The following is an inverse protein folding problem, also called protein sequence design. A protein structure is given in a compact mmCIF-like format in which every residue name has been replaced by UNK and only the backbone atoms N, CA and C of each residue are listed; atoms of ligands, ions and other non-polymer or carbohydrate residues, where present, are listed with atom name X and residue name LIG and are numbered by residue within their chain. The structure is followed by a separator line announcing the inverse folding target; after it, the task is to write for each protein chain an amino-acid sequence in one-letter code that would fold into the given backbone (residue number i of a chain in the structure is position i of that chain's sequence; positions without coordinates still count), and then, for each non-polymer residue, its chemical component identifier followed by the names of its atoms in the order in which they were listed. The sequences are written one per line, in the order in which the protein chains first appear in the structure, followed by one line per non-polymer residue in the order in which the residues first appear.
data_IF_620628661348
#
_entry.id   IF_620628661348
#
_cell.length_a   1.000
_cell.length_b   1.000
_cell.length_c   1.000
_cell.angle_alpha   90.00
_cell.angle_beta   90.00
_cell.angle_gamma   90.00
#
_symmetry.space_group_name_H-M   'P 1'
#
loop_
_entity.id
_entity.type
_entity.pdbx_description
1 polymer ?
#
# COMPACT_ATOMS: atom_id res chain seq x y z
N UNK A 1 11.69 -13.81 11.82
CA UNK A 1 11.60 -14.00 10.21
C UNK A 1 10.74 -13.08 9.53
N UNK A 2 11.44 -12.58 8.57
CA UNK A 2 10.76 -11.64 7.44
C UNK A 2 10.15 -12.51 6.60
N UNK A 3 8.89 -12.90 6.80
CA UNK A 3 8.33 -13.53 5.74
C UNK A 3 7.89 -12.74 4.41
N UNK A 4 8.61 -13.28 3.24
CA UNK A 4 8.55 -12.59 1.85
C UNK A 4 8.04 -13.69 0.89
N UNK A 5 6.67 -12.69 0.20
CA UNK A 5 6.24 -13.28 -0.66
C UNK A 5 6.15 -13.09 -1.72
N UNK A 6 5.89 -13.58 -3.10
CA UNK A 6 6.19 -13.07 -4.01
C UNK A 6 4.71 -13.49 -5.48
N UNK A 7 3.92 -12.80 -5.54
CA UNK A 7 2.62 -13.33 -6.27
C UNK A 7 2.35 -12.61 -7.46
N UNK A 8 2.48 -13.48 -8.70
CA UNK A 8 1.92 -13.02 -10.33
C UNK A 8 0.47 -12.30 -10.33
N UNK A 9 0.71 -10.76 -10.49
CA UNK A 9 -0.45 -10.13 -11.28
C UNK A 9 -0.85 -10.37 -12.58
N UNK A 10 -1.18 -11.64 -12.05
CA UNK A 10 -1.25 -12.04 -14.48
C UNK A 10 -2.90 -10.93 -14.96
N UNK A 11 -3.17 -10.25 -14.29
CA UNK A 11 -4.70 -9.36 -14.93
C UNK A 11 -4.84 -8.39 -13.85
N UNK A 12 -6.11 -7.65 -13.71
CA UNK A 12 -6.16 -6.65 -13.43
C UNK A 12 -7.09 -7.42 -11.89
N UNK A 13 -8.12 -8.49 -12.02
CA UNK A 13 -8.80 -9.26 -11.42
C UNK A 13 -7.49 -9.77 -10.42
N UNK A 14 -5.92 -10.05 -10.59
CA UNK A 14 -5.62 -10.45 -9.86
C UNK A 14 -5.11 -9.55 -8.82
N UNK A 15 -4.43 -8.17 -9.33
CA UNK A 15 -4.51 -7.22 -8.41
C UNK A 15 -5.85 -6.91 -7.75
N UNK A 16 -7.11 -6.99 -8.01
CA UNK A 16 -7.83 -6.72 -6.98
C UNK A 16 -8.19 -7.72 -6.21
N UNK A 17 -8.15 -9.23 -6.07
CA UNK A 17 -7.81 -9.91 -5.60
C UNK A 17 -7.05 -10.03 -4.52
N UNK A 18 -5.60 -9.81 -4.50
CA UNK A 18 -4.97 -9.50 -3.67
C UNK A 18 -5.53 -8.13 -2.71
N UNK A 19 -5.79 -7.14 -3.28
CA UNK A 19 -6.43 -5.91 -2.61
C UNK A 19 -7.70 -6.11 -1.54
N UNK A 20 -8.57 -7.36 -2.06
CA UNK A 20 -9.19 -8.12 -1.06
C UNK A 20 -8.85 -8.72 0.13
N UNK A 21 -7.79 -9.18 -0.63
CA UNK A 21 -6.99 -10.28 0.65
C UNK A 21 -6.42 -9.34 1.88
N UNK A 22 -6.19 -8.52 1.49
CA UNK A 22 -5.32 -6.94 2.30
C UNK A 22 -6.43 -6.83 3.33
N UNK A 23 -8.05 -6.21 2.45
CA UNK A 23 -8.73 -5.54 2.94
C UNK A 23 -9.10 -6.38 4.25
N UNK A 24 -9.16 -7.65 4.37
CA UNK A 24 -9.45 -8.95 5.30
C UNK A 24 -8.99 -8.69 6.30
N UNK A 25 -7.29 -7.94 5.98
CA UNK A 25 -6.30 -8.80 7.44
C UNK A 25 -5.86 -7.22 8.16
N UNK A 26 -5.76 -6.23 7.31
CA UNK A 26 -5.59 -5.10 7.46
C UNK A 26 -5.96 -3.96 9.21
N UNK A 27 -4.94 -3.91 10.33
CA UNK A 27 -5.31 -3.45 11.20
C UNK A 27 -5.76 -1.65 10.91
N UNK A 28 -6.70 -0.84 12.01
CA UNK A 28 -6.89 0.21 12.01
C UNK A 28 -5.41 0.71 11.80
N UNK A 29 -4.06 1.03 12.54
CA UNK A 29 -2.73 1.58 12.59
C UNK A 29 -1.66 0.68 11.43
N UNK A 30 -1.83 0.66 10.56
CA UNK A 30 -0.50 0.09 9.60
C UNK A 30 -0.26 1.08 8.64
N UNK A 31 1.20 1.23 8.32
CA UNK A 31 1.86 1.76 7.00
C UNK A 31 1.68 0.77 6.02
N UNK A 32 1.75 0.54 4.71
CA UNK A 32 1.76 -0.15 3.71
C UNK A 32 2.15 1.34 2.72
N UNK A 33 3.60 0.36 2.06
CA UNK A 33 4.48 0.57 1.17
C UNK A 33 4.61 0.34 -0.19
N UNK A 34 3.91 1.01 -1.23
CA UNK A 34 3.96 0.79 -2.79
C UNK A 34 5.02 1.02 -3.19
N UNK A 35 5.84 0.85 -3.79
CA UNK A 35 7.43 0.92 -4.68
C UNK A 35 7.03 0.05 -5.52
N UNK A 36 8.06 0.22 -7.00
CA UNK A 36 7.58 -0.06 -7.96
C UNK A 36 8.17 0.89 -9.16
N UNK A 37 8.08 0.35 -10.83
CA UNK A 37 8.22 1.54 -11.60
C UNK A 37 7.15 2.39 -11.78
N UNK A 38 7.02 3.16 -12.78
CA UNK A 38 5.80 3.56 -13.18
C UNK A 38 4.96 2.94 -14.02
N UNK A 39 3.45 2.70 -13.59
CA UNK A 39 2.81 1.67 -14.70
C UNK A 39 2.49 0.26 -13.58
N UNK A 40 3.59 -0.36 -12.66
CA UNK A 40 3.19 -1.34 -12.36
C UNK A 40 2.00 -1.69 -11.54
N UNK A 41 1.50 -0.84 -11.54
CA UNK A 41 0.22 -0.97 -10.34
C UNK A 41 0.10 -0.71 -8.92
N UNK A 42 0.46 0.06 -8.50
CA UNK A 42 0.86 0.95 -7.11
C UNK A 42 -0.70 1.18 -6.89
N UNK A 43 -0.82 2.22 -8.06
CA UNK A 43 -2.00 3.16 -7.29
C UNK A 43 -3.71 2.20 -7.89
N UNK A 44 -3.65 1.24 -8.13
CA UNK A 44 -4.43 0.27 -8.60
C UNK A 44 -5.00 -0.39 -7.77
N UNK A 45 -3.87 -1.15 -6.77
CA UNK A 45 -3.81 -1.85 -5.42
C UNK A 45 -4.61 -0.73 -4.75
N UNK A 46 -3.65 0.23 -4.27
CA UNK A 46 -4.23 1.27 -3.40
C UNK A 46 -6.16 1.29 -3.97
N UNK A 47 -6.48 1.91 -4.98
CA UNK A 47 -7.48 1.60 -5.08
C UNK A 47 -9.10 1.07 -5.14
N UNK A 48 -8.05 -0.41 -5.33
CA UNK A 48 -8.71 -1.57 -5.23
C UNK A 48 -9.01 -1.69 -3.37
N UNK A 49 -7.91 -1.50 -2.88
CA UNK A 49 -7.56 -1.33 -1.35
C UNK A 49 -8.83 -0.72 -1.05
N UNK A 50 -8.89 0.72 -0.92
CA UNK A 50 -9.54 1.81 -0.16
C UNK A 50 -11.16 1.56 -0.90
N UNK A 51 -11.28 0.93 -1.77
CA UNK A 51 -12.79 0.66 -2.10
C UNK A 51 -13.17 -0.59 -1.53
N UNK A 52 -12.47 -2.05 -1.61
CA UNK A 52 -12.81 -2.65 -0.30
C UNK A 52 -13.05 -2.53 0.85
N UNK A 53 -12.62 -1.78 2.08
CA UNK A 53 -12.41 -0.89 2.83
C UNK A 53 -13.92 -0.10 2.89
N UNK A 54 -14.00 1.04 2.00
CA UNK A 54 -15.19 1.54 2.08
C UNK A 54 -16.24 0.84 1.72
N UNK A 55 -16.46 -0.31 1.27
CA UNK A 55 -17.41 -1.71 0.95
C UNK A 55 -18.67 -0.97 -0.31
N UNK A 56 -18.38 0.08 -0.34
CA UNK A 56 -18.53 0.53 -1.83
C UNK A 56 -17.36 1.14 -2.58
N UNK A 57 -17.59 1.78 -3.89
CA UNK A 57 -17.12 2.18 -4.99
C UNK A 57 -17.10 3.95 -4.79
N UNK A 58 -16.13 4.06 -4.29
CA UNK A 58 -15.85 5.68 -4.33
C UNK A 58 -14.82 6.30 -5.41
N UNK A 59 -14.17 7.42 -5.46
CA UNK A 59 -13.38 7.63 -6.72
C UNK A 59 -11.84 8.08 -5.53
N UNK A 60 -10.96 7.15 -6.03
CA UNK A 60 -9.45 7.23 -5.53
C UNK A 60 -8.87 7.02 -6.73
N UNK A 61 -8.02 8.46 -6.98
CA UNK A 61 -6.89 8.41 -7.42
C UNK A 61 -5.73 8.50 -6.87
N UNK A 62 -4.44 8.65 -8.28
CA UNK A 62 -3.39 9.01 -7.69
C UNK A 62 -3.20 10.46 -7.05
N UNK A 63 -2.37 10.64 -5.34
CA UNK A 63 -2.75 11.46 -4.76
C UNK A 63 -0.98 12.26 -5.82
N UNK A 64 -0.86 11.82 -6.44
CA UNK A 64 0.64 12.55 -7.72
C UNK A 64 0.33 13.99 -6.97
N UNK A 65 -0.46 14.31 -7.52
CA UNK A 65 -0.38 16.04 -7.25
C UNK A 65 -0.93 17.03 -5.74
N UNK A 66 -2.15 16.57 -5.27
CA UNK A 66 -1.70 16.89 -4.15
C UNK A 66 -1.13 16.51 -3.06
N UNK A 67 -0.33 15.32 -3.22
CA UNK A 67 0.61 14.51 -2.52
C UNK A 67 -0.31 13.50 -1.45
N UNK A 68 -1.22 14.05 -0.63
CA UNK A 68 -1.70 13.46 0.28
C UNK A 68 -3.41 13.24 -0.15
N UNK A 69 -4.11 12.63 -0.01
CA UNK A 69 -5.56 12.25 -0.30
C UNK A 69 -6.50 11.54 0.64
N UNK A 70 -7.11 12.14 1.56
CA UNK A 70 -7.60 11.69 3.01
C UNK A 70 -9.05 11.24 2.46
N UNK A 71 -9.55 9.70 2.78
CA UNK A 71 -10.49 9.13 3.09
C UNK A 71 -10.99 8.84 4.32
N UNK A 72 -12.04 9.47 4.37
CA UNK A 72 -13.04 9.24 5.94
C UNK A 72 -13.97 8.10 5.98
N UNK A 73 -13.13 6.67 5.97
CA UNK A 73 -14.71 6.17 5.91
C UNK A 73 -15.23 5.51 7.17
N UNK A 74 -16.62 4.86 7.18
CA UNK A 74 -17.18 4.41 8.50
C UNK A 74 -16.47 4.21 9.57
N UNK A 75 -15.63 2.79 9.53
CA UNK A 75 -14.62 2.44 10.67
C UNK A 75 -13.14 2.62 11.18
N UNK A 76 -12.86 3.65 9.53
CA UNK A 76 -11.20 3.55 9.45
C UNK A 76 -11.12 5.24 8.72
N UNK A 77 -10.01 5.64 8.94
CA UNK A 77 -9.65 6.89 8.49
C UNK A 77 -8.47 6.33 7.13
N UNK A 78 -8.22 6.54 5.48
CA UNK A 78 -7.52 6.47 5.16
C UNK A 78 -6.55 7.19 5.03
N UNK A 79 -5.19 7.59 4.73
CA UNK A 79 -4.14 8.34 4.38
C UNK A 79 -3.54 7.82 3.15
N UNK A 80 -4.02 7.92 1.84
CA UNK A 80 -2.87 7.95 0.72
C UNK A 80 -2.25 8.91 0.01
N UNK A 81 -0.83 8.53 0.77
CA UNK A 81 0.39 9.50 0.15
C UNK A 81 0.76 9.25 -1.36
N UNK A 82 1.33 9.99 -2.33
CA UNK A 82 2.12 9.93 -3.63
C UNK A 82 3.51 10.22 -3.25
N UNK A 83 4.30 10.10 -2.92
CA UNK A 83 6.01 10.23 -2.66
C UNK A 83 6.64 10.87 -3.98
N UNK A 84 5.79 10.80 -5.31
CA UNK A 84 6.92 10.57 -6.28
C UNK A 84 7.43 12.18 -6.58
N UNK A 85 7.10 13.03 -6.38
CA UNK A 85 7.20 14.63 -6.81
C UNK A 85 8.06 15.12 -5.35
N UNK A 86 8.10 14.14 -4.08
CA UNK A 86 9.07 14.96 -3.20
C UNK A 86 10.48 14.96 -3.23
N UNK A 87 10.89 15.95 -3.19
CA UNK A 87 12.50 16.18 -3.41
C UNK A 87 13.28 15.86 -1.90
N UNK A 88 12.65 16.81 -0.80
CA UNK A 88 13.21 16.87 0.30
C UNK A 88 12.22 16.38 1.62
N UNK A 89 12.22 14.93 2.42
CA UNK A 89 12.03 14.51 3.31
C UNK A 89 11.61 15.77 4.66
N UNK A 90 11.95 16.74 4.51
CA UNK A 90 11.47 17.76 5.09
C UNK A 90 10.01 18.43 4.76
N UNK A 91 9.07 17.84 3.43
CA UNK A 91 8.18 18.60 2.95
C UNK A 91 6.55 17.82 3.86
N UNK A 92 7.52 16.17 4.49
CA UNK A 92 6.46 15.41 5.05
C UNK A 92 6.04 16.17 6.51
N UNK A 93 6.88 17.00 7.28
CA UNK A 93 6.45 17.65 8.33
C UNK A 93 5.57 18.77 8.30
N UNK A 94 5.03 18.99 7.51
CA UNK A 94 3.96 19.35 6.83
C UNK A 94 2.13 18.81 6.65
N UNK A 95 2.81 17.90 5.93
CA UNK A 95 1.78 17.08 5.60
C UNK A 95 1.28 16.24 7.29
N UNK A 96 1.46 16.20 7.93
CA UNK A 96 0.79 15.01 8.70
C UNK A 96 1.36 14.23 9.06
N UNK A 97 2.15 14.23 8.38
CA UNK A 97 2.40 12.90 8.24
C UNK A 97 2.49 11.74 9.73
N UNK A 98 2.82 12.43 10.66
CA UNK A 98 2.79 11.65 12.09
C UNK A 98 1.42 11.69 12.48
N UNK A 99 0.72 12.04 12.27
CA UNK A 99 -1.00 12.43 13.20
C UNK A 99 -1.26 11.02 11.62
N UNK A 100 -1.31 10.92 10.58
CA UNK A 100 -1.27 9.69 9.59
C UNK A 100 -1.04 8.23 10.20
N UNK A 101 0.13 8.37 10.98
CA UNK A 101 0.77 7.23 11.49
C UNK A 101 -0.08 6.38 12.56
N UNK A 102 -1.40 7.54 12.97
CA UNK A 102 -2.08 6.45 14.20
C UNK A 102 -3.23 5.89 13.55
N UNK A 103 -3.12 5.92 11.51
CA UNK A 103 -4.70 5.81 10.61
C UNK A 103 -4.28 4.75 10.47
N UNK A 104 -4.33 4.46 8.92
CA UNK A 104 -4.37 3.18 7.83
C UNK A 104 -3.32 4.42 6.62
N UNK A 105 -2.61 4.23 6.44
CA UNK A 105 -1.64 5.11 5.67
C UNK A 105 -0.98 3.83 4.74
N UNK A 106 -1.14 4.61 3.46
CA UNK A 106 -0.67 3.83 2.23
C UNK A 106 0.17 4.68 1.29
N UNK A 107 1.89 4.52 1.40
CA UNK A 107 2.44 5.36 1.04
C UNK A 107 2.97 4.83 -0.60
N UNK A 108 2.76 5.12 -1.82
CA UNK A 108 3.54 4.93 -3.40
C UNK A 108 4.73 5.98 -2.74
N UNK A 109 5.87 5.06 -3.46
CA UNK A 109 7.43 5.72 -3.49
C UNK A 109 7.99 5.85 -2.29
N UNK A 110 7.65 4.76 -1.52
CA UNK A 110 8.38 5.30 0.52
C UNK A 110 9.40 5.28 0.46
N UNK A 111 10.84 4.59 -0.47
CA UNK A 111 11.63 5.31 -0.60
C UNK A 111 12.59 6.55 0.32
N UNK A 112 11.44 7.79 -0.24
CA UNK A 112 12.00 8.85 0.34
C UNK A 112 11.55 9.26 2.06
N UNK A 113 10.87 8.40 2.91
CA UNK A 113 10.59 7.80 4.07
C UNK A 113 11.23 6.84 4.74
N UNK A 114 12.27 6.11 3.71
CA UNK A 114 12.85 5.09 4.27
C UNK A 114 13.14 5.00 5.81
N UNK A 115 13.83 6.09 6.68
CA UNK A 115 14.53 6.32 7.80
C UNK A 115 13.32 6.58 8.69
N UNK A 116 12.01 6.77 8.57
CA UNK A 116 11.37 7.19 9.03
C UNK A 116 9.86 6.06 9.53
N UNK A 117 10.35 5.27 8.80
CA UNK A 117 9.52 3.80 8.65
C UNK A 117 9.04 3.02 10.06
N UNK A 118 7.51 3.06 10.67
CA UNK A 118 7.47 2.09 11.91
C UNK A 118 8.00 1.02 11.75
N UNK A 119 7.78 0.44 12.69
CA UNK A 119 8.52 -0.69 12.91
C UNK A 119 7.26 -2.06 12.70
N UNK A 120 5.75 -1.23 12.47
CA UNK A 120 4.81 -2.40 11.92
C UNK A 120 4.94 -1.71 10.61
N UNK A 121 4.81 -2.66 9.48
CA UNK A 121 4.51 -1.84 8.34
C UNK A 121 4.23 -3.50 7.15
N UNK A 122 4.04 -2.86 5.90
CA UNK A 122 3.89 -4.11 5.32
C UNK A 122 4.60 -3.39 4.00
N UNK A 123 5.62 -3.88 3.52
CA UNK A 123 6.51 -3.38 2.43
C UNK A 123 5.82 -3.97 0.70
N UNK A 124 5.32 -3.81 -0.08
CA UNK A 124 4.84 -4.12 -1.46
C UNK A 124 5.94 -3.40 -2.18
N UNK A 125 6.23 -4.38 -2.89
CA UNK A 125 7.10 -3.86 -4.13
C UNK A 125 6.92 -4.72 -5.18
N UNK A 126 6.47 -3.18 -6.71
CA UNK A 126 5.60 -4.40 -7.86
C UNK A 126 6.53 -4.27 -9.24
N UNK A 127 6.63 -5.04 -9.60
CA UNK A 127 7.62 -5.20 -10.91
C UNK A 127 7.22 -5.59 -12.39
N UNK A 128 7.55 -5.76 -13.43
CA UNK A 128 7.64 -5.99 -14.45
C UNK A 128 8.67 -7.02 -14.69
N UNK A 129 8.66 -8.13 -15.24
CA UNK A 129 9.94 -8.94 -15.52
C UNK A 129 9.97 -8.79 -17.32
N UNK A 130 10.97 -9.56 -17.59
CA UNK A 130 11.12 -9.27 -19.16
C UNK A 130 10.36 -9.85 -20.07
N UNK A 131 8.86 -11.02 -19.61
CA UNK A 131 8.09 -11.49 -20.12
C UNK A 131 6.85 -10.59 -20.42
N UNK A 132 6.87 -9.31 -19.52
CA UNK A 132 6.01 -8.15 -19.29
C UNK A 132 4.98 -8.60 -18.28
N UNK A 133 5.21 -9.93 -17.56
CA UNK A 133 4.63 -10.34 -16.49
C UNK A 133 4.73 -9.32 -15.25
N UNK A 134 3.66 -8.86 -15.02
CA UNK A 134 3.52 -8.30 -13.38
C UNK A 134 3.57 -8.78 -12.21
N UNK A 135 4.53 -8.86 -11.71
CA UNK A 135 4.47 -9.07 -10.05
C UNK A 135 4.53 -8.29 -8.66
N UNK A 136 4.22 -8.85 -7.62
CA UNK A 136 4.67 -7.94 -6.08
C UNK A 136 5.11 -9.45 -5.44
N UNK A 137 6.47 -8.28 -4.68
CA UNK A 137 7.14 -9.29 -3.86
C UNK A 137 6.25 -8.01 -2.40
N UNK A 138 5.92 -8.79 -1.52
CA UNK A 138 6.03 -8.69 -0.15
C UNK A 138 6.67 -9.03 1.00
N UNK A 139 6.60 -8.15 1.52
CA UNK A 139 7.57 -8.15 2.89
C UNK A 139 6.74 -7.28 4.14
N UNK A 140 6.92 -8.86 5.43
CA UNK A 140 6.41 -7.30 6.30
C UNK A 140 6.92 -7.58 7.43
N UNK A 141 6.88 -6.64 8.35
CA UNK A 141 7.94 -5.63 9.13
C UNK A 141 6.68 -5.91 11.06
N UNK A 142 7.57 -5.97 11.83
CA UNK A 142 7.20 -5.92 13.11
C UNK A 142 6.22 -7.03 13.71
N UNK A 143 4.67 -6.72 13.99
CA UNK A 143 3.66 -7.30 14.60
C UNK A 143 2.19 -7.45 13.44
N UNK A 144 2.89 -6.91 12.03
CA UNK A 144 2.01 -6.67 10.85
C UNK A 144 1.54 -8.13 10.54
N UNK A 145 -0.21 -8.22 11.47
CA UNK A 145 -0.01 -9.54 11.72
C UNK A 145 0.05 -11.19 10.57
N UNK A 146 0.80 -11.39 10.44
CA UNK A 146 0.80 -12.43 9.19
C UNK A 146 0.54 -14.15 9.29
N UNK A 147 -0.41 -14.55 10.52
CA UNK A 147 -1.48 -15.98 10.87
C UNK A 147 -1.77 -16.08 10.13
N UNK A 148 -2.64 -15.61 9.01
CA UNK A 148 -3.62 -15.17 7.75
C UNK A 148 -3.09 -15.55 6.81
N UNK A 149 -1.83 -14.66 6.21
CA UNK A 149 -1.29 -14.65 5.02
C UNK A 149 -0.13 -16.03 5.04
N UNK A 150 -1.62 -17.25 4.32
CA UNK A 150 -0.79 -18.19 4.04
C UNK A 150 -0.42 -18.81 2.51
N UNK A 151 0.73 -19.32 1.74
CA UNK A 151 1.05 -19.33 0.74
C UNK A 151 -0.21 -20.03 -0.06
N UNK A 152 -0.85 -20.76 0.57
CA UNK A 152 -2.67 -22.02 0.25
C UNK A 152 -3.55 -21.44 0.02
N UNK A 153 -3.55 -19.42 0.47
CA UNK A 153 -4.39 -18.40 -0.22
C UNK A 153 -3.54 -18.05 -1.85
N UNK A 154 -3.04 -18.14 -1.84
CA UNK A 154 -2.22 -17.40 -3.13
C UNK A 154 -2.42 -18.24 -4.85
N UNK A 155 -3.06 -19.31 -4.17
CA UNK A 155 -3.79 -20.20 -5.78
C UNK A 155 -4.87 -19.76 -6.50
#
# INVERSE_FOLDING_TARGET
MKDEFNIYLKNIESTKGLALKFSKIISKSILICLDGELGTGKTTFARFLINFLAKKEIKVLSPTFPIVQIYDLAKLKVWHFDLYRIRNKNELFNLDFEIALNDLVIVEWSKIIKDFLPQNRIEMFFYEDKDLQKYVKIKFFGNANLKKFSENEIK
#
